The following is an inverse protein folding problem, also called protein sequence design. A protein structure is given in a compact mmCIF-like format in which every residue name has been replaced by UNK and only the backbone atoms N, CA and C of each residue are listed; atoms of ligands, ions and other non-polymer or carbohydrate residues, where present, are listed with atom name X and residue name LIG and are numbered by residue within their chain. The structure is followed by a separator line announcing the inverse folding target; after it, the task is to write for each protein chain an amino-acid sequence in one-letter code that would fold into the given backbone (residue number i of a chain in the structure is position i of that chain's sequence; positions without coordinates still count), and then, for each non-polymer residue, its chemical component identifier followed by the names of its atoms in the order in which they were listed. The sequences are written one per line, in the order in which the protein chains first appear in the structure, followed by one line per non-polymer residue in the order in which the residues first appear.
data_IF_012989430071
#
_entry.id   IF_012989430071
#
_cell.length_a   1.000
_cell.length_b   1.000
_cell.length_c   1.000
_cell.angle_alpha   90.00
_cell.angle_beta   90.00
_cell.angle_gamma   90.00
#
_symmetry.space_group_name_H-M   'P 1'
#
loop_
_entity.id
_entity.type
_entity.pdbx_description
1 polymer ?
#
# COMPACT_ATOMS: atom_id res chain seq x y z
N UNK A 1 -11.26 10.66 -10.31
CA UNK A 1 -11.34 9.21 -9.76
C UNK A 1 -12.41 8.32 -11.03
N UNK A 2 -13.26 8.72 -11.11
CA UNK A 2 -14.21 7.97 -12.03
C UNK A 2 -13.69 7.32 -13.29
N UNK A 3 -12.45 8.13 -14.06
CA UNK A 3 -12.15 7.39 -15.58
C UNK A 3 -11.40 5.89 -14.97
N UNK A 4 -10.26 5.99 -13.65
CA UNK A 4 -10.01 4.80 -13.15
C UNK A 4 -10.71 3.72 -13.15
N UNK A 5 -12.03 4.00 -12.65
CA UNK A 5 -13.04 3.33 -12.13
C UNK A 5 -13.38 2.20 -13.48
N UNK A 6 -13.74 3.14 -14.45
CA UNK A 6 -14.17 2.57 -15.66
C UNK A 6 -13.25 2.07 -16.46
N UNK A 7 -11.98 1.80 -16.08
CA UNK A 7 -11.19 1.47 -16.76
C UNK A 7 -10.07 0.33 -15.80
N UNK A 8 -10.62 0.00 -14.61
CA UNK A 8 -9.91 -0.94 -13.81
C UNK A 8 -9.13 -0.49 -13.62
N UNK A 9 -8.35 0.41 -12.69
CA UNK A 9 -7.29 1.22 -12.68
C UNK A 9 -7.54 1.60 -11.04
N UNK A 10 -8.87 1.81 -10.74
CA UNK A 10 -9.52 1.74 -9.32
C UNK A 10 -10.54 1.24 -8.74
N UNK A 11 -10.79 1.09 -7.80
CA UNK A 11 -11.85 0.14 -7.06
C UNK A 11 -12.39 -1.48 -7.89
N UNK A 12 -11.47 -1.49 -8.95
CA UNK A 12 -11.71 -2.96 -9.43
C UNK A 12 -11.33 -3.94 -8.62
N UNK A 13 -12.41 -4.96 -8.40
CA UNK A 13 -11.91 -5.85 -7.65
C UNK A 13 -12.26 -4.99 -5.95
N UNK A 14 -13.08 -4.00 -5.86
CA UNK A 14 -13.46 -3.98 -4.86
C UNK A 14 -14.94 -5.46 -4.42
N UNK A 15 -15.03 -5.59 -3.02
CA UNK A 15 -15.93 -6.23 -2.88
C UNK A 15 -17.38 -5.01 -2.02
N UNK A 16 -18.21 -5.76 -2.93
CA UNK A 16 -19.68 -5.01 -3.04
C UNK A 16 -20.06 -5.23 -1.27
N UNK A 17 -20.52 -4.37 -0.65
CA UNK A 17 -21.16 -4.41 0.77
C UNK A 17 -22.68 -4.06 0.47
N UNK A 18 -23.64 -4.69 -0.39
CA UNK A 18 -24.66 -4.23 -0.63
C UNK A 18 -26.01 -4.84 0.11
N UNK A 19 -25.85 -6.04 0.99
CA UNK A 19 -27.04 -6.85 1.42
C UNK A 19 -27.34 -6.19 3.07
N UNK A 20 -28.00 -5.81 3.96
CA UNK A 20 -28.22 -6.21 4.67
C UNK A 20 -27.39 -6.76 5.95
N UNK A 21 -27.54 -7.87 5.58
CA UNK A 21 -26.74 -8.95 6.29
C UNK A 21 -25.32 -8.94 6.54
N UNK A 22 -24.80 -8.66 5.50
CA UNK A 22 -23.39 -8.22 5.36
C UNK A 22 -23.15 -6.98 6.12
N UNK A 23 -23.82 -5.78 5.58
CA UNK A 23 -23.81 -4.36 6.68
C UNK A 23 -23.96 -4.37 7.75
N UNK A 24 -24.99 -5.28 8.12
CA UNK A 24 -24.63 -5.60 9.92
C UNK A 24 -23.38 -6.27 10.31
N UNK A 25 -23.35 -7.33 9.42
CA UNK A 25 -21.62 -7.96 10.23
C UNK A 25 -20.30 -7.29 10.29
N UNK A 26 -20.65 -6.21 9.13
CA UNK A 26 -19.43 -4.96 8.80
C UNK A 26 -19.38 -3.79 10.14
N UNK A 27 -20.93 -3.78 10.36
CA UNK A 27 -21.32 -2.67 11.81
C UNK A 27 -20.63 -3.25 13.14
N UNK A 28 -21.36 -5.08 12.71
CA UNK A 28 -20.77 -5.30 14.74
C UNK A 28 -19.39 -5.73 14.89
N UNK A 29 -18.16 -5.82 13.55
CA UNK A 29 -17.09 -5.66 13.57
C UNK A 29 -16.71 -4.41 14.23
N UNK A 30 -17.34 -3.09 13.39
CA UNK A 30 -16.94 -1.78 14.03
C UNK A 30 -16.78 -1.81 14.95
N UNK A 31 -18.22 -2.02 15.74
CA UNK A 31 -18.86 -1.70 17.21
C UNK A 31 -17.71 -2.37 18.44
N UNK A 32 -17.56 -3.87 17.91
CA UNK A 32 -16.74 -4.72 18.39
C UNK A 32 -15.07 -4.23 18.86
N UNK A 33 -14.41 -3.36 17.58
CA UNK A 33 -13.14 -2.34 17.78
C UNK A 33 -13.53 -1.74 18.52
N UNK A 34 -14.41 -1.01 18.37
CA UNK A 34 -14.91 0.25 19.42
C UNK A 34 -14.69 1.51 18.65
N UNK A 35 -15.40 1.35 16.80
CA UNK A 35 -15.18 2.53 16.18
C UNK A 35 -17.15 2.65 16.38
N UNK A 36 -16.98 3.61 15.53
CA UNK A 36 -18.35 4.42 15.15
C UNK A 36 -19.10 3.27 13.94
N UNK A 37 -20.42 2.76 14.43
CA UNK A 37 -20.73 2.33 13.35
C UNK A 37 -21.07 3.05 12.04
N UNK A 38 -21.12 2.60 10.43
CA UNK A 38 -21.21 3.33 9.34
C UNK A 38 -23.37 3.52 9.13
N UNK A 39 -23.72 4.18 8.77
CA UNK A 39 -25.05 4.57 8.34
C UNK A 39 -25.60 4.62 6.67
N UNK A 40 -24.37 3.67 6.37
CA UNK A 40 -24.38 3.61 4.61
C UNK A 40 -25.18 2.20 4.73
N UNK A 41 -26.35 2.19 3.78
CA UNK A 41 -26.72 1.00 3.43
C UNK A 41 -26.09 0.01 2.52
N UNK A 42 -25.08 0.52 1.26
CA UNK A 42 -23.87 0.31 0.92
C UNK A 42 -23.20 0.57 0.46
N UNK A 43 -21.99 -0.35 0.48
CA UNK A 43 -20.69 0.50 0.21
C UNK A 43 -19.71 -0.68 -0.05
N UNK A 44 -18.26 -0.44 -0.59
CA UNK A 44 -17.30 -0.73 -1.14
C UNK A 44 -15.82 -1.51 -0.02
N UNK A 45 -15.73 -2.42 -0.02
CA UNK A 45 -14.57 -2.48 1.31
C UNK A 45 -12.90 -2.97 0.40
N UNK A 46 -12.34 -2.63 -0.02
CA UNK A 46 -10.77 -3.37 -0.13
C UNK A 46 -10.82 -4.66 0.59
N UNK A 47 -9.60 -5.21 0.37
CA UNK A 47 -9.47 -6.76 0.74
C UNK A 47 -8.87 -6.46 2.34
N UNK A 48 -8.57 -5.60 3.20
CA UNK A 48 -8.60 -5.08 4.38
C UNK A 48 -9.46 -4.82 5.27
N UNK A 49 -10.93 -4.57 4.15
CA UNK A 49 -12.33 -4.37 4.51
C UNK A 49 -12.18 -2.36 4.61
N UNK A 50 -11.43 -1.96 4.44
CA UNK A 50 -11.30 -0.44 4.16
C UNK A 50 -12.29 0.11 3.03
N UNK A 51 -13.23 1.06 3.12
CA UNK A 51 -14.11 1.59 2.66
C UNK A 51 -13.56 3.17 2.26
N UNK A 52 -13.49 3.63 0.79
CA UNK A 52 -13.57 4.95 0.55
C UNK A 52 -15.17 5.57 1.01
N UNK A 53 -15.88 5.26 0.94
CA UNK A 53 -17.45 5.61 0.96
C UNK A 53 -17.00 5.86 2.34
N UNK A 54 -17.35 4.90 3.12
CA UNK A 54 -17.32 4.84 5.22
C UNK A 54 -15.91 5.81 5.55
N UNK A 55 -15.26 5.94 4.83
CA UNK A 55 -13.44 7.09 5.24
C UNK A 55 -14.57 8.74 5.20
N UNK A 56 -14.94 8.69 3.63
CA UNK A 56 -16.05 10.03 3.37
C UNK A 56 -17.03 10.19 4.43
N UNK A 57 -17.86 9.48 4.62
CA UNK A 57 -18.83 9.47 5.46
C UNK A 57 -18.35 10.15 7.42
N UNK A 58 -17.31 9.68 7.35
CA UNK A 58 -16.47 9.58 8.79
C UNK A 58 -15.72 11.36 8.94
N UNK A 59 -15.15 11.26 7.61
CA UNK A 59 -14.04 12.67 7.67
C UNK A 59 -12.43 11.75 8.12
N UNK A 60 -12.33 10.47 8.10
CA UNK A 60 -11.43 9.80 8.54
C UNK A 60 -10.86 8.97 7.57
N UNK A 61 -9.74 8.98 6.68
CA UNK A 61 -9.06 8.19 6.36
C UNK A 61 -8.84 7.38 7.01
N UNK A 62 -8.21 6.70 8.15
CA UNK A 62 -7.11 5.75 8.94
C UNK A 62 -8.54 5.31 9.41
N UNK A 63 -9.55 4.77 9.55
CA UNK A 63 -10.88 5.16 10.62
C UNK A 63 -10.56 3.72 11.01
N UNK A 64 -9.95 2.69 10.40
CA UNK A 64 -9.79 1.29 10.85
C UNK A 64 -8.06 1.05 11.50
N UNK A 65 -7.69 2.51 12.22
CA UNK A 65 -6.90 2.55 13.29
C UNK A 65 -7.09 3.24 14.19
N UNK A 66 -6.38 2.15 16.10
CA UNK A 66 -6.42 3.26 17.04
C UNK A 66 -4.93 4.29 16.95
N UNK A 67 -5.17 5.44 16.37
CA UNK A 67 -3.90 6.53 16.48
C UNK A 67 -3.55 6.09 14.96
N UNK A 68 -1.87 5.72 15.00
CA UNK A 68 -1.21 5.35 14.21
C UNK A 68 -0.58 3.95 14.29
N UNK A 69 -0.46 3.43 15.39
CA UNK A 69 0.18 1.89 15.80
C UNK A 69 -0.68 0.73 15.83
N UNK A 70 -2.17 1.15 15.80
CA UNK A 70 -2.82 -0.10 16.30
C UNK A 70 -3.87 -0.25 14.82
N UNK A 71 -3.50 -0.75 13.86
CA UNK A 71 -4.20 -0.88 12.35
C UNK A 71 -5.01 -2.16 12.38
N UNK A 72 -5.84 -1.93 12.28
CA UNK A 72 -7.35 -3.29 11.91
C UNK A 72 -7.52 -3.71 10.58
N UNK A 73 -8.03 -4.70 10.83
CA UNK A 73 -8.90 -5.74 9.54
C UNK A 73 -9.69 -5.91 9.92
N UNK A 74 -11.42 -5.85 8.72
CA UNK A 74 -12.50 -6.65 8.71
C UNK A 74 -12.60 -7.38 7.43
N UNK A 75 -12.59 -8.31 7.68
CA UNK A 75 -13.45 -9.68 7.08
C UNK A 75 -14.76 -10.17 7.02
N UNK A 76 -15.24 -9.97 5.94
CA UNK A 76 -16.38 -10.19 6.35
C UNK A 76 -16.79 -11.02 5.01
N UNK A 77 -15.94 -11.51 4.16
CA UNK A 77 -16.15 -12.90 3.10
C UNK A 77 -14.82 -13.04 2.98
N UNK A 78 -14.77 -14.73 2.17
CA UNK A 78 -13.29 -14.98 1.48
C UNK A 78 -13.29 -14.62 0.24
N UNK A 79 -13.94 -13.93 -0.67
CA UNK A 79 -13.66 -13.01 -1.42
C UNK A 79 -12.95 -11.95 -1.82
N UNK A 80 -12.99 -11.17 -0.32
CA UNK A 80 -11.38 -10.20 0.23
C UNK A 80 -10.27 -10.71 -0.22
N UNK A 81 -10.03 -11.72 -0.60
CA UNK A 81 -9.11 -12.76 -0.40
C UNK A 81 -8.20 -11.72 -2.30
N UNK A 82 -8.70 -11.62 -3.35
CA UNK A 82 -8.52 -11.00 -4.43
C UNK A 82 -8.27 -9.46 -4.43
N UNK A 83 -9.38 -8.90 -3.12
CA UNK A 83 -9.25 -7.45 -2.84
C UNK A 83 -7.57 -7.15 -3.59
N UNK A 84 -7.71 -5.72 -4.07
CA UNK A 84 -6.76 -5.16 -3.74
C UNK A 84 -6.58 -4.23 -2.35
N UNK A 85 -5.18 -3.91 -1.26
CA UNK A 85 -5.20 -2.98 -0.30
C UNK A 85 -5.15 -1.58 -0.88
N UNK A 86 -6.13 -0.88 -1.28
CA UNK A 86 -5.82 0.61 -1.78
C UNK A 86 -5.33 1.66 -0.42
N UNK A 87 -5.55 1.27 0.92
CA UNK A 87 -5.20 2.09 1.83
C UNK A 87 -4.06 1.11 2.91
N UNK A 88 -3.26 1.05 2.54
CA UNK A 88 -2.45 -0.05 3.38
C UNK A 88 -1.65 0.83 4.83
N UNK A 89 -1.61 0.52 5.94
CA UNK A 89 -0.75 1.87 6.84
C UNK A 89 0.79 1.60 6.52
N UNK A 90 1.05 0.50 6.24
CA UNK A 90 2.33 -0.09 6.00
C UNK A 90 2.62 -1.25 4.53
N UNK A 91 4.32 -0.79 3.93
CA UNK A 91 4.38 -1.43 2.58
C UNK A 91 3.63 -3.09 2.95
N UNK A 92 4.36 -3.65 4.16
CA UNK A 92 4.16 -4.84 4.34
C UNK A 92 2.56 -5.66 4.17
N UNK A 93 1.94 -4.91 4.58
CA UNK A 93 0.44 -4.83 4.55
C UNK A 93 -0.58 -6.31 3.68
N UNK A 94 -0.02 -5.57 2.21
CA UNK A 94 -0.27 -6.15 1.46
C UNK A 94 0.28 -8.36 1.17
N UNK A 95 1.50 -8.40 2.37
CA UNK A 95 1.99 -9.65 2.38
C UNK A 95 1.49 -10.32 3.19
N UNK A 96 0.89 -9.84 4.32
CA UNK A 96 0.66 -10.40 4.91
C UNK A 96 -0.88 -10.93 5.30
N UNK A 97 -1.63 -9.70 4.11
CA UNK A 97 -3.30 -10.14 3.46
C UNK A 97 -2.93 -11.53 2.82
N UNK A 98 -2.29 -11.81 1.88
CA UNK A 98 -1.55 -12.99 1.05
C UNK A 98 -1.33 -13.95 2.16
N UNK A 99 -0.73 -13.83 3.28
CA UNK A 99 -0.13 -15.07 3.96
C UNK A 99 -1.85 -15.29 4.97
N UNK A 100 -2.21 -14.40 5.25
CA UNK A 100 -3.53 -14.85 6.02
C UNK A 100 -4.77 -15.55 4.92
N UNK A 101 -4.84 -14.87 3.85
CA UNK A 101 -6.34 -15.98 3.34
C UNK A 101 -5.24 -17.29 2.74
N UNK A 102 -4.00 -17.60 2.37
CA UNK A 102 -3.10 -18.57 1.90
C UNK A 102 -2.96 -19.46 3.27
N UNK A 103 -2.86 -18.81 4.49
CA UNK A 103 -2.81 -20.17 5.56
C UNK A 103 -4.31 -20.22 5.89
N UNK A 104 -5.15 -19.60 6.05
CA UNK A 104 -6.45 -19.49 6.76
C UNK A 104 -8.15 -19.62 5.85
N UNK A 105 -8.27 -19.77 4.36
CA UNK A 105 -8.94 -19.46 3.60
C UNK A 105 -10.26 -20.20 4.31
N UNK A 106 -10.13 -21.56 4.56
CA UNK A 106 -11.20 -22.33 5.11
C UNK A 106 -11.68 -21.84 6.23
N UNK A 107 -11.15 -21.07 7.17
CA UNK A 107 -11.58 -20.74 8.76
C UNK A 107 -12.07 -19.45 8.38
N UNK A 108 -11.69 -18.78 7.25
CA UNK A 108 -12.63 -17.23 6.73
C UNK A 108 -13.48 -17.43 6.37
N UNK A 109 -13.59 -18.46 5.58
CA UNK A 109 -14.86 -19.31 4.91
C UNK A 109 -15.81 -19.50 6.23
N UNK A 110 -15.48 -20.43 6.99
CA UNK A 110 -16.51 -20.67 8.11
C UNK A 110 -17.31 -20.02 8.88
N UNK A 111 -15.84 -18.72 8.87
CA UNK A 111 -16.54 -17.83 10.27
C UNK A 111 -17.27 -16.66 9.79
N UNK A 112 -16.89 -16.28 8.39
CA UNK A 112 -17.84 -15.45 7.78
C UNK A 112 -19.05 -15.98 6.94
N UNK A 113 -19.17 -17.09 7.32
CA UNK A 113 -20.86 -18.04 6.93
C UNK A 113 -21.09 -17.13 8.25
N UNK A 114 -21.21 -17.51 8.97
CA UNK A 114 -21.46 -17.05 10.30
C UNK A 114 -21.47 -15.27 10.85
N UNK A 115 -20.42 -14.82 11.44
CA UNK A 115 -20.27 -13.63 11.56
C UNK A 115 -18.98 -12.87 11.22
N UNK A 116 -19.03 -11.87 11.49
CA UNK A 116 -17.57 -10.59 10.98
C UNK A 116 -16.44 -11.39 11.50
N UNK A 117 -15.38 -11.26 10.73
CA UNK A 117 -14.24 -11.55 11.38
C UNK A 117 -13.54 -10.03 11.36
N UNK A 118 -12.85 -10.16 12.32
CA UNK A 118 -11.81 -8.78 12.30
C UNK A 118 -10.45 -8.96 12.81
N UNK A 119 -9.34 -8.48 12.54
CA UNK A 119 -7.94 -8.82 13.11
C UNK A 119 -7.32 -7.06 13.33
N UNK A 120 -6.76 -7.63 14.43
CA UNK A 120 -5.43 -6.02 14.65
C UNK A 120 -4.01 -7.08 14.71
N UNK A 121 -2.76 -5.54 14.12
CA UNK A 121 -1.94 -6.22 14.04
C UNK A 121 -1.14 -5.55 15.15
N UNK A 122 -1.07 -6.94 15.58
CA UNK A 122 0.25 -6.42 17.10
C UNK A 122 1.05 -6.16 16.98
N UNK A 123 1.94 -4.69 17.40
CA UNK A 123 3.46 -4.61 17.44
C UNK A 123 3.87 -4.45 18.89
N UNK A 124 2.97 -5.11 19.47
CA UNK A 124 3.63 -4.55 21.28
C UNK A 124 3.59 -3.22 21.84
N UNK A 125 3.39 -2.64 21.07
CA UNK A 125 3.43 -1.25 21.24
C UNK A 125 1.65 -0.55 21.16
N UNK A 126 1.96 -0.11 22.49
CA UNK A 126 0.12 0.88 22.33
C UNK A 126 -0.15 2.41 21.50
N UNK A 127 1.43 2.66 21.91
CA UNK A 127 1.13 4.42 21.29
C UNK A 127 3.03 4.32 20.82
N UNK A 128 2.76 4.63 19.10
CA UNK A 128 4.58 5.68 18.98
C UNK A 128 4.60 6.95 19.29
N UNK A 129 5.22 7.51 20.48
CA UNK A 129 5.85 8.41 21.20
C UNK A 129 6.86 9.24 20.35
N UNK A 130 7.91 8.35 19.75
CA UNK A 130 8.79 8.93 18.79
C UNK A 130 8.92 8.34 17.72
N UNK A 131 9.53 8.69 16.51
CA UNK A 131 9.53 7.90 15.01
C UNK A 131 10.59 6.68 15.61
N UNK A 132 11.54 7.12 16.33
CA UNK A 132 13.03 5.68 16.96
C UNK A 132 11.70 4.44 17.41
N UNK A 133 10.91 4.53 18.51
CA UNK A 133 9.76 3.08 18.42
C UNK A 133 9.85 2.70 17.90
N UNK A 134 9.71 2.62 16.07
CA UNK A 134 9.53 1.63 15.06
C UNK A 134 10.86 1.35 14.76
N UNK A 135 11.60 1.93 15.29
CA UNK A 135 12.83 0.88 15.17
C UNK A 135 13.02 -0.17 15.97
N UNK A 136 12.62 -0.15 17.21
CA UNK A 136 12.44 -1.67 18.08
C UNK A 136 11.28 -2.33 17.83
N UNK A 137 10.73 -2.20 16.85
CA UNK A 137 9.57 -3.75 16.23
C UNK A 137 10.37 -4.63 15.12
N UNK A 138 10.82 -5.94 15.82
CA UNK A 138 10.74 -6.81 15.28
C UNK A 138 10.10 -8.04 14.72
N UNK A 139 8.87 -7.99 15.19
CA UNK A 139 7.63 -8.89 14.40
C UNK A 139 6.11 -7.85 14.78
N UNK A 140 5.41 -8.31 13.75
CA UNK A 140 4.05 -8.03 14.22
C UNK A 140 3.53 -9.37 14.47
N UNK A 141 2.47 -9.76 14.86
CA UNK A 141 1.49 -10.68 15.71
C UNK A 141 0.27 -9.85 15.06
N UNK A 142 -0.39 -11.17 13.57
CA UNK A 142 -1.92 -10.73 13.22
C UNK A 142 -3.00 -11.60 13.95
N UNK A 143 -3.48 -11.28 14.65
CA UNK A 143 -4.07 -11.56 16.09
C UNK A 143 -6.17 -11.29 15.51
N UNK A 144 -6.19 -12.78 15.38
CA UNK A 144 -8.01 -12.34 14.69
C UNK A 144 -8.90 -12.68 15.56
N UNK A 145 -10.45 -11.91 15.26
CA UNK A 145 -11.59 -12.07 16.46
C UNK A 145 -12.41 -12.37 15.66
N UNK A 146 -13.45 -13.22 16.15
CA UNK A 146 -14.84 -12.82 15.48
C UNK A 146 -15.53 -12.32 16.61
N UNK A 147 -16.62 -11.28 16.17
CA UNK A 147 -18.03 -11.16 16.40
C UNK A 147 -18.28 -11.46 17.38
N UNK A 148 -19.01 -11.44 18.50
CA UNK A 148 -19.96 -12.35 19.55
C UNK A 148 -18.94 -13.20 20.19
N UNK A 149 -17.83 -13.61 20.00
CA UNK A 149 -16.59 -14.44 20.30
C UNK A 149 -17.11 -15.60 19.78
N UNK A 150 -17.42 -15.87 18.41
CA UNK A 150 -17.68 -17.22 18.19
C UNK A 150 -16.50 -18.04 18.05
N UNK A 151 -15.36 -17.51 18.01
CA UNK A 151 -14.19 -18.10 17.94
C UNK A 151 -13.92 -18.91 19.58
N UNK A 152 -14.11 -18.06 20.21
CA UNK A 152 -13.76 -18.56 21.90
C UNK A 152 -14.99 -20.01 22.00
N UNK A 153 -16.45 -19.35 21.95
CA UNK A 153 -17.62 -20.06 22.07
C UNK A 153 -17.40 -21.64 21.27
N UNK A 154 -16.41 -21.90 20.27
CA UNK A 154 -16.33 -22.84 19.52
C UNK A 154 -15.85 -23.45 20.33
N UNK A 155 -14.39 -23.26 20.42
CA UNK A 155 -13.00 -23.23 21.50
C UNK A 155 -13.80 -24.39 22.96
N UNK A 156 -14.52 -23.72 23.29
CA UNK A 156 -15.23 -23.89 24.86
C UNK A 156 -16.35 -25.27 24.51
N UNK A 157 -16.77 -24.97 23.02
CA UNK A 157 -18.24 -26.25 22.97
C UNK A 157 -16.86 -27.20 22.71
N UNK A 158 -15.88 -26.97 22.24
CA UNK A 158 -15.31 -28.80 21.90
C UNK A 158 -14.27 -28.70 23.02
N UNK A 159 -14.15 -28.66 23.83
CA UNK A 159 -13.40 -28.76 25.29
C UNK A 159 -14.81 -28.99 26.50
N UNK A 160 -16.14 -28.89 25.86
CA UNK A 160 -16.85 -29.73 26.88
C UNK A 160 -16.97 -30.95 25.86
N UNK A 161 -17.31 -31.25 24.94
CA UNK A 161 -17.27 -32.16 24.09
C UNK A 161 -16.07 -33.84 23.86
N UNK A 162 -15.10 -33.02 24.16
CA UNK A 162 -13.78 -33.64 24.57
C UNK A 162 -14.28 -34.37 25.89
N UNK A 163 -14.21 -33.37 26.88
CA UNK A 163 -14.47 -33.64 28.22
C UNK A 163 -15.55 -35.06 28.53
N UNK A 164 -16.75 -34.80 27.48
CA UNK A 164 -17.99 -35.70 27.50
C UNK A 164 -17.57 -36.89 27.15
N UNK A 165 -16.44 -37.00 26.11
CA UNK A 165 -15.57 -38.67 25.51
C UNK A 165 -14.47 -38.57 26.51
N UNK A 166 -13.41 -38.10 26.82
CA UNK A 166 -12.21 -38.40 27.34
C UNK A 166 -12.36 -39.01 28.42
N UNK A 167 -13.47 -38.36 29.54
CA UNK A 167 -13.98 -38.46 31.03
C UNK A 167 -14.43 -39.82 30.91
N UNK A 168 -13.93 -40.97 31.99
CA UNK A 168 -14.96 -41.98 32.37
C UNK A 168 -16.31 -41.96 33.16
N UNK A 169 -17.23 -41.89 32.69
CA UNK A 169 -18.23 -41.84 33.15
C UNK A 169 -19.22 -40.18 33.18
N UNK A 170 -18.18 -39.71 32.33
CA UNK A 170 -18.97 -38.22 32.12
C UNK A 170 -20.30 -38.05 31.67
N UNK A 171 -20.91 -38.77 30.66
CA UNK A 171 -22.62 -39.36 29.97
C UNK A 171 -23.55 -38.69 31.62
N UNK A 172 -22.74 -39.40 32.84
CA UNK A 172 -23.85 -39.04 34.07
C UNK A 172 -23.40 -37.87 34.84
N UNK A 173 -22.71 -36.76 34.22
CA UNK A 173 -22.53 -35.53 34.73
C UNK A 173 -23.70 -34.73 34.17
N UNK A 174 -24.56 -34.47 35.56
CA UNK A 174 -25.11 -33.27 34.88
C UNK A 174 -24.89 -32.06 34.52
N UNK A 175 -23.97 -31.52 35.35
CA UNK A 175 -23.37 -30.06 35.00
C UNK A 175 -23.24 -29.97 33.17
N UNK A 176 -21.86 -31.25 32.93
CA UNK A 176 -21.17 -30.76 31.87
C UNK A 176 -22.55 -31.38 30.67
N UNK A 177 -23.06 -31.86 31.09
CA UNK A 177 -24.76 -31.76 29.89
C UNK A 177 -25.34 -30.97 29.80
N UNK A 178 -25.51 -30.25 31.12
CA UNK A 178 -26.34 -28.40 30.88
C UNK A 178 -25.62 -27.70 30.16
N UNK A 179 -24.47 -27.89 30.46
CA UNK A 179 -22.98 -26.97 29.99
C UNK A 179 -23.14 -27.11 28.21
N UNK A 180 -23.34 -28.25 28.08
CA UNK A 180 -23.18 -28.62 26.32
C UNK A 180 -24.68 -28.08 25.72
N UNK A 181 -25.42 -28.38 26.12
CA UNK A 181 -27.25 -28.22 25.91
C UNK A 181 -27.41 -26.42 25.58
N UNK A 182 -26.70 -25.89 26.98
CA UNK A 182 -26.74 -24.52 26.78
C UNK A 182 -26.02 -23.71 25.78
N UNK A 183 -24.79 -24.40 25.52
CA UNK A 183 -23.81 -23.50 24.78
C UNK A 183 -24.28 -23.93 23.34
N UNK A 184 -24.64 -24.92 23.17
CA UNK A 184 -25.68 -25.30 21.71
C UNK A 184 -27.15 -24.89 21.67
N UNK A 185 -27.84 -24.20 22.58
CA UNK A 185 -29.06 -23.09 22.67
C UNK A 185 -28.70 -22.16 22.04
N UNK A 186 -27.40 -21.69 22.62
CA UNK A 186 -26.87 -20.11 22.65
C UNK A 186 -26.21 -19.44 21.32
N UNK A 187 -25.30 -20.56 20.88
CA UNK A 187 -24.37 -20.78 19.76
C UNK A 187 -24.79 -21.25 18.67
N UNK A 188 -25.73 -22.20 18.84
CA UNK A 188 -26.15 -23.24 17.49
C UNK A 188 -24.60 -24.53 17.43
N UNK A 189 -24.79 -25.34 16.92
CA UNK A 189 -23.99 -26.56 17.00
C UNK A 189 -22.38 -25.92 16.20
N UNK A 190 -21.59 -25.97 16.64
CA UNK A 190 -19.98 -25.34 15.89
C UNK A 190 -18.80 -26.16 16.33
N UNK A 191 -19.66 -27.89 16.23
CA UNK A 191 -18.11 -28.82 16.65
C UNK A 191 -17.67 -28.98 14.80
N UNK A 192 -17.84 -29.26 14.02
CA UNK A 192 -17.63 -29.10 12.63
C UNK A 192 -16.92 -28.20 11.98
N UNK A 193 -17.16 -27.11 12.49
CA UNK A 193 -16.79 -25.44 11.77
C UNK A 193 -15.17 -25.26 12.18
N UNK A 194 -14.54 -25.22 11.50
CA UNK A 194 -12.74 -24.46 11.06
C UNK A 194 -12.83 -23.71 11.82
N UNK A 195 -13.13 -23.26 13.25
CA UNK A 195 -12.79 -21.78 13.76
C UNK A 195 -11.62 -21.10 14.13
N UNK A 196 -10.82 -21.92 14.31
CA UNK A 196 -8.99 -21.71 15.02
C UNK A 196 -8.53 -20.92 14.09
N UNK A 197 -8.34 -20.18 14.43
CA UNK A 197 -7.03 -18.88 13.87
C UNK A 197 -5.96 -19.35 14.75
N UNK A 198 -5.11 -19.44 14.79
CA UNK A 198 -3.63 -18.94 15.54
C UNK A 198 -3.33 -18.17 15.12
N UNK A 199 -2.54 -17.08 16.00
CA UNK A 199 -1.86 -15.79 16.63
C UNK A 199 -0.33 -15.97 15.03
N UNK A 200 -0.88 -15.20 14.15
CA UNK A 200 0.37 -15.49 13.13
C UNK A 200 1.53 -14.59 13.04
N UNK A 201 2.76 -14.66 13.53
CA UNK A 201 3.71 -13.76 13.63
C UNK A 201 4.48 -13.41 11.98
N UNK A 202 4.60 -12.13 11.88
CA UNK A 202 5.37 -11.62 10.70
C UNK A 202 6.41 -11.00 11.02
N UNK A 203 7.93 -11.55 10.52
CA UNK A 203 8.83 -10.83 10.63
C UNK A 203 9.50 -9.90 9.45
N UNK A 204 8.90 -9.96 8.41
CA UNK A 204 9.52 -9.67 7.37
C UNK A 204 8.96 -7.89 7.41
N UNK A 205 9.90 -6.76 8.09
CA UNK A 205 9.44 -5.76 8.45
C UNK A 205 11.22 -4.73 9.23
N UNK A 206 12.38 -5.30 8.51
CA UNK A 206 13.45 -4.91 8.15
C UNK A 206 12.88 -3.02 7.95
N UNK A 207 12.12 -3.25 6.60
CA UNK A 207 12.31 -2.25 5.54
C UNK A 207 10.77 -1.69 4.98
N UNK A 208 10.60 -0.74 5.49
CA UNK A 208 8.80 -0.01 5.37
C UNK A 208 8.25 0.97 5.49
N UNK A 209 7.85 1.70 4.47
CA UNK A 209 6.82 2.67 4.50
C UNK A 209 6.01 2.61 5.68
N UNK A 210 5.14 3.57 6.69
CA UNK A 210 3.85 4.15 7.25
C UNK A 210 3.53 5.07 6.92
N UNK A 211 2.45 5.15 7.63
CA UNK A 211 1.80 6.74 7.79
C UNK A 211 1.64 7.45 8.91
N UNK A 212 2.79 6.41 9.79
CA UNK A 212 2.87 6.83 10.98
C UNK A 212 3.75 8.37 11.13
N UNK A 213 3.79 9.21 11.72
CA UNK A 213 4.13 10.73 11.63
C UNK A 213 4.40 11.38 10.13
N UNK A 214 3.52 11.09 9.99
CA UNK A 214 3.20 11.97 8.54
C UNK A 214 3.86 11.62 7.28
N UNK A 215 3.72 9.93 7.44
CA UNK A 215 4.58 9.08 6.21
C UNK A 215 6.54 8.84 6.59
N UNK A 216 6.59 8.15 6.61
CA UNK A 216 8.21 7.56 7.19
C UNK A 216 8.63 5.98 6.98
N UNK A 217 9.58 6.63 6.26
CA UNK A 217 10.43 5.07 5.65
C UNK A 217 11.13 4.71 6.54
N UNK A 218 11.34 3.10 6.94
CA UNK A 218 12.07 3.03 8.38
C UNK A 218 12.50 1.46 7.28
N UNK A 219 14.28 2.02 7.57
CA UNK A 219 15.09 1.11 7.24
C UNK A 219 16.07 0.48 8.74
N UNK A 220 15.71 -0.48 8.98
CA UNK A 220 16.52 -0.80 10.06
C UNK A 220 17.96 -1.63 9.06
N UNK A 221 17.84 -1.95 8.33
CA UNK A 221 19.07 -2.87 7.95
C UNK A 221 19.00 -2.66 5.80
N UNK A 222 19.44 -1.56 5.40
CA UNK A 222 19.74 -1.46 4.45
C UNK A 222 21.33 -1.04 3.74
N UNK A 223 22.15 -2.05 3.73
CA UNK A 223 23.08 -2.16 2.85
C UNK A 223 24.28 -0.55 3.79
N UNK A 224 24.04 -0.26 4.93
CA UNK A 224 24.34 1.25 5.50
C UNK A 224 24.64 0.24 7.37
N UNK A 225 25.61 1.20 7.98
CA UNK A 225 25.59 0.72 9.21
C UNK A 225 24.97 1.38 10.49
N UNK A 226 23.80 1.97 10.75
CA UNK A 226 23.34 2.67 11.37
C UNK A 226 21.53 2.84 10.44
N UNK A 227 20.34 2.22 11.16
CA UNK A 227 19.40 2.47 10.76
C UNK A 227 18.59 3.60 10.43
N UNK A 228 18.00 4.34 9.18
CA UNK A 228 17.68 5.18 8.12
C UNK A 228 16.16 5.29 8.05
N UNK A 229 16.10 6.50 8.93
CA UNK A 229 14.42 7.10 9.10
C UNK A 229 14.66 8.50 7.79
N UNK A 230 13.63 8.26 6.85
CA UNK A 230 13.29 9.25 5.88
C UNK A 230 11.87 9.86 6.20
N UNK A 231 11.83 11.00 7.07
CA UNK A 231 10.06 11.55 7.06
C UNK A 231 9.72 11.60 5.47
N UNK A 232 8.84 11.67 4.75
CA UNK A 232 8.08 11.94 4.09
C UNK A 232 7.76 13.80 3.87
N UNK A 233 6.92 13.68 4.70
CA UNK A 233 7.73 15.58 4.79
C UNK A 233 8.45 16.52 5.21
N UNK A 234 8.49 17.61 5.29
CA UNK A 234 9.95 18.59 5.39
C UNK A 234 9.63 19.20 6.30
N UNK A 235 9.04 18.95 7.52
CA UNK A 235 8.63 19.68 8.75
C UNK A 235 9.66 19.30 9.79
N UNK A 236 10.26 18.06 9.59
CA UNK A 236 11.07 17.53 10.78
C UNK A 236 11.88 18.48 10.90
N UNK A 237 12.67 19.23 12.14
CA UNK A 237 13.64 20.00 12.24
C UNK A 237 15.28 19.61 11.97
N UNK A 238 15.03 18.04 12.51
CA UNK A 238 16.35 17.79 12.30
C UNK A 238 16.19 16.62 10.87
N UNK A 239 17.56 17.03 10.79
CA UNK A 239 17.70 15.99 9.24
C UNK A 239 19.16 15.69 8.99
N UNK A 240 19.98 15.20 8.78
CA UNK A 240 21.41 14.31 8.12
C UNK A 240 21.86 14.03 9.52
N UNK A 241 21.16 13.80 10.97
CA UNK A 241 21.90 13.93 12.08
C UNK A 241 22.29 12.34 12.29
N UNK A 242 23.77 12.24 12.92
CA UNK A 242 24.33 11.07 12.37
C UNK A 242 25.13 10.52 14.67
N UNK A 243 24.46 11.76 15.41
CA UNK A 243 25.07 11.37 16.56
C UNK A 243 24.30 10.15 17.57
N UNK A 244 23.07 9.92 17.19
CA UNK A 244 22.18 9.01 17.50
C UNK A 244 22.95 7.63 17.09
N UNK A 245 21.67 6.33 17.60
CA UNK A 245 22.06 5.28 16.97
C UNK A 245 21.68 4.91 15.61
N UNK A 246 20.68 6.03 14.96
CA UNK A 246 20.24 5.77 13.59
C UNK A 246 20.69 7.54 12.81
N UNK A 247 19.98 7.59 12.03
CA UNK A 247 20.42 8.41 10.73
C UNK A 247 18.80 9.28 10.32
N UNK A 248 18.66 10.07 10.64
CA UNK A 248 17.20 10.32 10.02
C UNK A 248 17.64 11.78 9.11
N UNK A 249 16.92 11.60 7.71
CA UNK A 249 16.54 12.59 6.73
C UNK A 249 14.96 13.40 6.86
N UNK A 250 14.96 14.57 5.70
CA UNK A 250 14.17 14.85 5.60
C UNK A 250 14.00 14.41 4.14
N UNK A 251 12.90 14.32 3.32
CA UNK A 251 12.85 13.83 1.87
C UNK A 251 13.39 14.89 1.19
N UNK A 252 13.34 16.43 1.68
CA UNK A 252 13.68 17.31 1.12
C UNK A 252 14.88 17.30 1.19
N UNK A 253 15.38 17.12 2.15
CA UNK A 253 17.08 17.10 2.04
C UNK A 253 18.16 16.97 0.91
N UNK A 254 19.07 17.89 0.82
CA UNK A 254 19.54 17.60 -0.79
C UNK A 254 20.84 16.31 -0.48
N UNK A 255 20.95 16.01 0.81
CA UNK A 255 22.21 15.51 1.33
C UNK A 255 21.77 13.86 1.28
N UNK A 256 20.79 13.19 1.23
CA UNK A 256 19.74 12.17 1.34
C UNK A 256 19.91 11.91 0.31
N UNK A 257 19.85 11.68 -1.36
CA UNK A 257 20.19 11.57 -2.54
C UNK A 257 21.51 11.33 -2.53
N UNK A 258 22.45 11.68 -2.21
CA UNK A 258 24.15 11.18 -1.94
C UNK A 258 24.56 10.56 -0.83
N UNK A 259 23.43 10.08 0.17
CA UNK A 259 23.74 9.36 0.87
C UNK A 259 23.14 7.99 0.31
N UNK A 260 21.74 8.16 0.32
CA UNK A 260 21.23 6.80 -0.49
C UNK A 260 22.35 6.22 -1.82
N UNK A 261 22.56 7.18 -2.53
CA UNK A 261 24.07 6.99 -3.76
C UNK A 261 24.84 6.17 -2.79
N UNK A 262 25.80 6.27 -2.31
CA UNK A 262 26.99 6.26 -1.38
C UNK A 262 26.90 4.51 -0.80
N UNK A 263 25.56 4.60 -0.17
CA UNK A 263 25.68 3.17 0.23
C UNK A 263 25.16 2.25 -0.88
N UNK A 264 24.76 2.34 -1.67
CA UNK A 264 24.76 1.50 -2.57
C UNK A 264 22.44 1.12 -2.72
N UNK A 265 21.91 1.74 -2.12
CA UNK A 265 20.87 1.89 -2.10
C UNK A 265 19.90 2.32 -3.44
N UNK A 266 20.21 3.38 -3.77
CA UNK A 266 20.02 3.70 -4.98
C UNK A 266 20.84 3.23 -6.36
N UNK A 267 20.50 3.31 -7.24
CA UNK A 267 21.66 3.66 -8.68
C UNK A 267 21.20 4.29 -9.65
N UNK A 268 21.94 5.44 -10.64
CA UNK A 268 21.83 5.63 -12.12
C UNK A 268 22.29 4.90 -13.25
N UNK A 269 22.90 3.28 -13.24
CA UNK A 269 22.54 3.06 -14.33
C UNK A 269 21.55 2.86 -15.29
N UNK A 270 22.26 3.50 -16.66
CA UNK A 270 21.20 3.76 -17.69
C UNK A 270 20.45 2.67 -18.44
N UNK A 271 21.57 1.61 -18.28
CA UNK A 271 21.72 0.02 -18.63
C UNK A 271 20.06 -0.47 -18.24
N UNK A 272 19.61 -0.17 -17.31
CA UNK A 272 18.12 -0.79 -17.00
C UNK A 272 17.04 -0.27 -17.64
N UNK A 273 17.68 1.02 -18.30
CA UNK A 273 16.22 1.52 -19.40
C UNK A 273 16.48 0.79 -21.03
N UNK A 274 17.06 0.13 -21.17
CA UNK A 274 17.33 -0.62 -22.56
C UNK A 274 16.26 -1.86 -22.80
N UNK A 275 15.87 -2.25 -21.29
CA UNK A 275 15.08 -3.27 -21.57
C UNK A 275 13.46 -2.42 -21.04
N UNK A 276 13.52 -0.97 -21.02
CA UNK A 276 11.73 -0.61 -20.59
C UNK A 276 12.37 0.86 -20.91
N UNK A 277 12.83 1.39 -22.01
CA UNK A 277 13.18 2.46 -22.83
C UNK A 277 11.52 3.71 -23.20
N UNK A 278 9.92 2.94 -23.19
CA UNK A 278 9.24 3.44 -22.38
C UNK A 278 8.93 4.27 -20.81
N UNK A 279 9.94 3.67 -19.74
CA UNK A 279 9.77 4.82 -18.31
C UNK A 279 10.43 6.13 -19.01
N UNK A 280 11.64 6.30 -19.84
CA UNK A 280 12.08 7.04 -19.63
C UNK A 280 11.48 8.15 -21.13
N UNK A 281 10.26 7.47 -21.76
CA UNK A 281 9.94 8.57 -22.91
C UNK A 281 8.56 8.66 -21.96
N UNK A 282 8.02 8.29 -21.02
CA UNK A 282 7.06 8.34 -20.09
C UNK A 282 7.22 10.01 -19.33
N UNK A 283 8.24 10.14 -18.66
CA UNK A 283 8.88 10.83 -18.15
C UNK A 283 8.74 12.36 -19.04
N UNK A 284 9.63 12.06 -19.93
CA UNK A 284 9.25 13.21 -21.17
C UNK A 284 8.34 13.95 -21.40
N UNK A 285 7.51 12.71 -22.30
CA UNK A 285 5.91 12.86 -22.36
C UNK A 285 5.54 13.91 -21.23
N UNK A 286 5.11 13.71 -19.76
CA UNK A 286 4.83 13.57 -18.96
C UNK A 286 5.18 15.42 -18.64
N UNK A 287 6.63 15.35 -18.63
CA UNK A 287 7.21 17.16 -18.78
C UNK A 287 6.45 17.92 -19.70
N UNK A 288 6.45 17.61 -21.06
CA UNK A 288 6.10 18.09 -22.06
C UNK A 288 4.75 18.46 -21.80
N UNK A 289 3.10 17.33 -21.11
CA UNK A 289 2.51 17.44 -21.06
C UNK A 289 2.24 18.44 -19.86
N UNK A 290 3.33 18.47 -18.94
CA UNK A 290 3.03 19.54 -17.63
C UNK A 290 2.93 20.74 -18.13
N UNK A 291 4.16 20.85 -19.11
CA UNK A 291 4.69 22.67 -19.54
C UNK A 291 3.48 23.14 -20.72
N UNK A 292 2.76 22.01 -21.13
CA UNK A 292 1.56 22.22 -22.02
C UNK A 292 0.53 22.93 -21.31
N UNK A 293 -0.01 22.45 -20.21
CA UNK A 293 -0.88 22.43 -19.18
C UNK A 293 -1.00 23.96 -18.86
N UNK A 294 0.69 23.98 -18.41
CA UNK A 294 1.08 25.78 -17.89
C UNK A 294 1.16 26.48 -18.66
N UNK A 295 1.28 26.45 -19.86
CA UNK A 295 0.94 27.32 -21.13
C UNK A 295 -0.31 27.75 -21.80
N UNK A 296 -0.85 26.62 -22.07
CA UNK A 296 -2.25 27.17 -22.70
C UNK A 296 -3.15 25.91 -22.27
N UNK A 297 -3.91 26.01 -21.12
CA UNK A 297 -5.20 24.88 -20.96
C UNK A 297 -6.13 24.11 -22.52
N UNK A 298 -5.92 24.99 -23.57
CA UNK A 298 -7.18 24.84 -24.58
C UNK A 298 -6.45 23.92 -25.30
N UNK A 299 -4.67 23.91 -25.81
CA UNK A 299 -4.41 23.00 -26.25
C UNK A 299 -4.64 21.35 -25.51
N UNK A 300 -5.20 20.13 -26.07
CA UNK A 300 -5.24 18.89 -25.76
C UNK A 300 -4.29 18.03 -26.19
N UNK A 301 -3.36 17.99 -25.24
CA UNK A 301 -2.25 17.17 -25.57
C UNK A 301 -2.40 15.98 -25.73
N UNK A 302 -3.47 15.12 -25.43
CA UNK A 302 -3.54 13.70 -25.37
C UNK A 302 -4.50 13.04 -26.80
N UNK A 303 -4.80 14.50 -27.58
CA UNK A 303 -5.28 14.49 -28.92
C UNK A 303 -4.20 14.74 -30.43
N UNK A 304 -3.17 15.35 -29.57
CA UNK A 304 -2.25 15.68 -30.65
C UNK A 304 -1.84 14.42 -31.38
N UNK A 305 -1.70 14.69 -32.68
CA UNK A 305 -0.20 13.59 -33.20
C UNK A 305 0.93 13.65 -33.24
N UNK A 306 1.79 13.26 -33.72
CA UNK A 306 3.45 13.73 -33.62
C UNK A 306 3.91 14.62 -33.92
N UNK A 307 3.05 14.99 -35.36
CA UNK A 307 3.45 16.29 -36.02
C UNK A 307 3.17 17.90 -35.30
N UNK A 308 1.85 17.27 -34.79
CA UNK A 308 1.11 18.48 -33.98
C UNK A 308 1.96 18.75 -32.72
N UNK A 309 2.01 17.89 -31.58
CA UNK A 309 3.56 17.83 -30.83
C UNK A 309 4.49 18.32 -31.08
N UNK A 310 5.07 18.61 -32.20
CA UNK A 310 6.39 19.05 -32.72
C UNK A 310 6.15 20.38 -32.69
N UNK A 311 5.21 21.10 -33.32
CA UNK A 311 4.25 22.10 -34.02
C UNK A 311 4.37 22.94 -32.06
N UNK A 312 4.20 22.23 -31.41
CA UNK A 312 3.40 22.61 -29.94
C UNK A 312 4.63 23.00 -29.20
N UNK A 313 5.83 22.08 -29.25
CA UNK A 313 7.26 21.94 -28.79
C UNK A 313 7.88 23.56 -28.90
N UNK A 314 8.17 23.31 -30.39
CA UNK A 314 8.92 24.69 -31.10
C UNK A 314 8.30 26.03 -30.74
N UNK A 315 6.89 26.11 -30.45
CA UNK A 315 6.18 27.22 -29.46
C UNK A 315 6.46 26.99 -28.50
N UNK A 316 6.72 26.08 -27.61
CA UNK A 316 6.84 26.55 -26.41
C UNK A 316 8.27 26.85 -25.89
N UNK A 317 9.19 26.32 -27.09
CA UNK A 317 10.61 27.01 -27.38
C UNK A 317 11.08 28.30 -27.62
N UNK A 318 9.85 28.83 -28.64
CA UNK A 318 10.12 30.24 -28.98
C UNK A 318 9.88 31.23 -27.43
N UNK A 319 8.84 30.38 -26.53
CA UNK A 319 8.55 31.08 -25.71
C UNK A 319 9.28 31.01 -24.41
N UNK A 320 10.60 30.45 -24.55
CA UNK A 320 11.17 30.26 -23.51
C UNK A 320 10.90 29.61 -22.29
N UNK A 321 9.40 28.50 -22.68
CA UNK A 321 9.04 27.92 -21.38
C UNK A 321 9.43 25.89 -21.47
N UNK A 322 10.15 25.28 -22.58
CA UNK A 322 10.47 24.65 -22.11
C UNK A 322 11.28 24.13 -21.42
N UNK A 323 11.52 23.09 -20.73
CA UNK A 323 12.74 22.62 -19.52
C UNK A 323 14.03 21.89 -20.60
N UNK A 324 15.23 22.11 -19.88
CA UNK A 324 16.13 21.64 -20.59
C UNK A 324 16.32 19.86 -20.60
N UNK A 325 15.50 19.13 -19.34
CA UNK A 325 15.97 18.30 -19.05
C UNK A 325 14.55 17.57 -19.92
N UNK A 326 13.63 17.87 -20.82
CA UNK A 326 12.70 17.29 -22.27
C UNK A 326 13.76 16.84 -23.25
N UNK A 327 14.96 17.91 -23.32
CA UNK A 327 15.56 17.24 -24.42
C UNK A 327 16.75 16.68 -24.31
N UNK A 328 17.67 16.84 -22.87
CA UNK A 328 18.26 15.53 -22.45
C UNK A 328 17.86 14.07 -22.53
N UNK A 329 16.47 13.80 -22.09
CA UNK A 329 15.65 13.02 -22.35
C UNK A 329 15.62 12.61 -23.53
N UNK A 330 15.03 13.16 -24.48
CA UNK A 330 14.82 13.60 -26.20
C UNK A 330 16.11 12.01 -26.14
N UNK A 331 17.34 13.12 -26.08
CA UNK A 331 18.86 12.98 -26.45
C UNK A 331 19.31 10.96 -26.42
N UNK A 332 18.61 11.09 -24.51
CA UNK A 332 18.81 9.60 -24.09
C UNK A 332 18.04 8.39 -24.66
N UNK A 333 16.69 8.63 -24.81
CA UNK A 333 16.52 7.76 -25.83
C UNK A 333 17.02 7.22 -26.82
N UNK A 334 17.30 8.07 -27.91
CA UNK A 334 18.08 8.23 -29.36
C UNK A 334 19.57 7.35 -29.17
N UNK A 335 19.96 7.62 -27.57
CA UNK A 335 21.43 6.88 -27.48
C UNK A 335 21.00 5.27 -26.58
N UNK A 336 20.02 5.03 -26.09
CA UNK A 336 19.64 3.99 -25.33
C UNK A 336 19.45 3.09 -26.52
N UNK A 337 19.60 2.77 -27.80
CA UNK A 337 19.67 1.97 -28.82
C UNK A 337 21.10 1.52 -29.01
N UNK A 338 22.47 2.58 -28.59
CA UNK A 338 23.46 2.28 -29.06
C UNK A 338 24.61 1.72 -27.72
N UNK A 339 25.23 0.46 -27.63
CA UNK A 339 25.79 -0.13 -26.44
C UNK A 339 26.92 0.89 -25.77
N UNK A 340 27.62 1.38 -26.99
CA UNK A 340 28.85 2.32 -26.92
C UNK A 340 28.32 3.63 -26.79
N UNK A 341 27.17 4.30 -27.06
CA UNK A 341 27.52 5.67 -26.31
C UNK A 341 26.75 5.52 -25.13
N UNK A 342 25.70 4.54 -24.65
CA UNK A 342 25.36 4.61 -23.27
C UNK A 342 26.43 5.08 -22.31
N UNK A 343 27.39 3.76 -22.25
CA UNK A 343 28.31 3.89 -21.32
C UNK A 343 29.05 5.19 -21.31
N UNK A 344 29.26 5.92 -22.37
CA UNK A 344 30.14 7.56 -22.42
C UNK A 344 29.20 8.16 -22.30
N UNK A 345 27.63 8.02 -21.51
CA UNK A 345 26.90 9.23 -21.89
C UNK A 345 26.71 9.66 -20.35
N UNK A 346 27.05 11.12 -20.12
CA UNK A 346 27.19 11.83 -18.93
C UNK A 346 25.66 12.25 -18.66
N UNK A 347 24.89 12.13 -17.04
CA UNK A 347 23.26 12.81 -17.35
C UNK A 347 23.64 14.14 -16.51
N UNK A 348 23.23 14.84 -16.53
CA UNK A 348 23.06 16.25 -16.04
C UNK A 348 22.66 15.95 -14.68
N UNK A 349 22.50 16.79 -13.31
CA UNK A 349 22.55 17.15 -12.20
C UNK A 349 20.89 17.12 -12.09
N UNK A 350 20.40 17.66 -13.20
CA UNK A 350 18.95 17.64 -13.38
C UNK A 350 18.27 17.26 -13.52
N UNK A 351 18.81 16.14 -14.64
CA UNK A 351 17.98 15.38 -14.62
C UNK A 351 17.88 14.08 -14.37
N UNK A 352 19.05 13.58 -13.59
CA UNK A 352 19.70 12.34 -12.90
C UNK A 352 18.30 12.19 -11.74
N UNK A 353 17.73 13.13 -11.01
CA UNK A 353 16.80 12.64 -10.09
C UNK A 353 15.68 12.01 -10.82
N UNK A 354 15.20 12.05 -12.41
CA UNK A 354 14.01 11.51 -12.60
C UNK A 354 14.81 9.93 -13.53
N UNK A 355 15.76 9.68 -13.21
CA UNK A 355 16.32 8.43 -14.11
C UNK A 355 17.23 7.46 -12.65
N UNK A 356 16.95 7.61 -11.32
CA UNK A 356 16.85 7.07 -10.14
C UNK A 356 16.31 5.56 -10.15
N UNK A 357 16.96 5.02 -9.81
CA UNK A 357 16.33 3.47 -9.40
C UNK A 357 16.49 3.12 -8.16
N UNK A 358 16.07 1.69 -7.27
CA UNK A 358 16.78 0.76 -6.24
C UNK A 358 18.29 0.43 -7.26
N UNK A 359 19.27 -0.02 -6.13
CA UNK A 359 20.41 -0.57 -6.92
C UNK A 359 19.85 -2.40 -6.73
N UNK A 360 20.49 -2.64 -7.74
CA UNK A 360 20.40 -4.02 -8.52
C UNK A 360 20.55 -5.31 -7.31
N UNK A 361 21.69 -5.06 -6.33
CA UNK A 361 22.00 -5.70 -5.17
C UNK A 361 20.22 -6.24 -3.94
N UNK A 362 19.86 -5.10 -4.25
CA UNK A 362 18.32 -4.96 -3.31
C UNK A 362 17.59 -6.88 -3.23
N UNK A 363 17.33 -6.92 -1.99
CA UNK A 363 16.19 -7.99 -2.21
C UNK A 363 14.78 -7.20 -2.77
N UNK A 364 13.71 -7.89 -3.22
CA UNK A 364 13.03 -7.58 -4.08
C UNK A 364 11.89 -6.96 -3.56
N UNK A 365 11.97 -7.08 -1.59
CA UNK A 365 11.45 -6.40 -0.88
C UNK A 365 11.76 -5.14 -0.58
N UNK A 366 13.10 -5.11 -0.25
CA UNK A 366 13.85 -3.68 -0.26
C UNK A 366 13.29 -2.72 -1.87
N UNK A 367 13.50 -3.37 -3.05
CA UNK A 367 13.43 -2.56 -4.27
C UNK A 367 12.24 -1.78 -3.94
N UNK A 368 10.72 -2.60 -3.28
CA UNK A 368 9.75 -2.25 -3.56
C UNK A 368 9.58 -0.37 -2.56
N UNK A 369 10.48 -0.74 -1.83
CA UNK A 369 10.45 -0.17 -0.79
C UNK A 369 11.13 1.88 -0.83
N UNK A 370 12.06 0.96 -1.73
CA UNK A 370 12.61 2.15 -2.49
C UNK A 370 12.62 2.91 -3.31
N UNK A 371 11.96 1.84 -4.48
CA UNK A 371 10.92 2.49 -5.48
C UNK A 371 9.97 3.55 -5.22
N UNK A 372 9.41 2.94 -3.62
CA UNK A 372 8.04 3.80 -3.18
C UNK A 372 8.75 5.15 -2.86
N UNK A 373 9.58 5.13 -2.45
CA UNK A 373 10.78 6.65 -1.44
C UNK A 373 11.08 7.39 -2.66
N UNK A 374 11.81 6.72 -3.87
CA UNK A 374 11.96 7.41 -4.86
C UNK A 374 11.02 8.03 -5.76
N UNK A 375 9.69 7.27 -5.88
CA UNK A 375 8.15 8.09 -6.05
C UNK A 375 7.78 9.56 -5.24
N UNK A 376 8.12 9.12 -4.07
CA UNK A 376 7.81 10.50 -3.20
C UNK A 376 9.01 11.37 -3.35
N UNK A 377 10.00 11.11 -3.99
CA UNK A 377 10.98 12.07 -3.96
C UNK A 377 10.49 12.57 -5.55
N UNK A 378 10.35 12.20 -6.89
CA UNK A 378 10.41 12.37 -7.96
C UNK A 378 9.11 11.79 -8.80
N UNK A 379 7.93 12.69 -8.43
CA UNK A 379 6.85 12.04 -9.71
C UNK A 379 6.60 12.14 -11.20
N UNK A 380 7.36 12.52 -11.59
CA UNK A 380 7.06 12.44 -12.95
C UNK A 380 6.79 11.28 -13.68
N UNK A 381 7.02 10.54 -13.14
CA UNK A 381 6.54 8.93 -14.20
C UNK A 381 5.49 8.48 -12.83
N UNK A 382 4.37 8.57 -13.92
CA UNK A 382 2.66 7.99 -13.34
C UNK A 382 2.86 6.84 -13.18
N UNK A 383 3.74 6.21 -14.37
CA UNK A 383 3.63 4.41 -14.18
C UNK A 383 3.73 3.77 -12.75
N UNK A 384 5.42 4.30 -12.74
CA UNK A 384 6.09 3.96 -11.58
C UNK A 384 5.21 4.22 -9.99
N UNK A 385 4.51 5.64 -9.84
CA UNK A 385 4.13 6.12 -9.57
C UNK A 385 2.69 5.33 -8.61
N UNK A 386 2.04 4.87 -10.10
CA UNK A 386 0.95 3.73 -10.22
C UNK A 386 1.36 2.36 -9.50
N UNK A 387 2.71 2.21 -9.79
CA UNK A 387 3.13 0.64 -9.09
C UNK A 387 3.61 0.43 -8.03
N UNK A 388 4.41 1.88 -7.52
CA UNK A 388 4.99 1.10 -6.16
C UNK A 388 4.77 2.55 -5.57
N UNK A 389 3.67 3.22 -5.84
CA UNK A 389 2.87 4.43 -4.71
C UNK A 389 1.96 4.64 -5.07
N UNK A 390 0.82 3.61 -4.96
CA UNK A 390 -0.61 4.00 -5.20
C UNK A 390 -1.15 4.59 -4.63
N UNK A 391 -0.94 4.78 -2.93
CA UNK A 391 -2.04 6.26 -2.07
C UNK A 391 -1.20 7.69 -2.86
N UNK A 392 -0.22 7.28 -3.12
CA UNK A 392 0.39 9.13 -3.54
C UNK A 392 0.05 9.16 -5.01
N UNK A 393 0.04 8.13 -5.98
CA UNK A 393 -0.86 8.41 -7.22
C UNK A 393 -2.59 8.62 -7.21
N UNK A 394 -3.10 8.44 -6.37
CA UNK A 394 -4.61 8.51 -6.27
C UNK A 394 -4.60 9.99 -5.45
N UNK A 395 -3.75 10.15 -4.68
CA UNK A 395 -3.92 10.87 -4.65
C UNK A 395 -3.37 12.46 -5.42
N UNK A 396 -3.01 12.46 -6.02
CA UNK A 396 -2.24 12.97 -7.18
C UNK A 396 -2.99 13.84 -8.45
N UNK A 397 -3.50 12.26 -8.86
CA UNK A 397 -4.79 11.89 -9.80
C UNK A 397 -6.03 12.96 -9.20
N UNK A 398 -6.63 12.86 -8.39
CA UNK A 398 -7.27 13.48 -8.08
C UNK A 398 -7.70 15.08 -8.39
N UNK A 399 -6.10 15.50 -8.18
CA UNK A 399 -5.34 17.05 -8.44
C UNK A 399 -5.33 17.67 -10.03
N UNK A 400 -4.80 16.53 -10.66
CA UNK A 400 -4.79 16.44 -12.16
C UNK A 400 -5.55 17.11 -13.12
N UNK A 401 -4.93 17.94 -13.87
CA UNK A 401 -6.27 18.33 -15.06
C UNK A 401 -6.76 17.38 -16.02
N UNK A 402 -8.13 17.16 -16.63
CA UNK A 402 -8.73 16.32 -17.37
C UNK A 402 -8.02 15.43 -17.99
N UNK A 403 -7.30 16.58 -19.33
CA UNK A 403 -6.21 16.13 -20.31
C UNK A 403 -5.25 15.08 -19.73
N UNK A 404 -4.71 15.21 -18.87
CA UNK A 404 -3.62 14.76 -17.55
C UNK A 404 -4.09 13.51 -17.49
N UNK A 405 -5.08 13.06 -16.55
CA UNK A 405 -5.81 11.96 -16.15
C UNK A 405 -6.20 10.77 -17.35
N UNK A 406 -6.80 11.54 -18.47
CA UNK A 406 -7.16 10.91 -19.69
C UNK A 406 -5.81 10.10 -20.11
N UNK A 407 -4.88 11.11 -20.37
CA UNK A 407 -3.68 10.48 -20.31
C UNK A 407 -2.95 9.72 -20.32
N UNK A 408 -2.82 9.72 -18.95
CA UNK A 408 -2.31 8.66 -17.95
C UNK A 408 -2.81 7.48 -17.44
N UNK A 409 -4.16 7.70 -17.54
CA UNK A 409 -5.25 6.20 -17.87
C UNK A 409 -4.81 4.86 -19.33
N UNK A 410 -4.39 6.15 -20.61
CA UNK A 410 -4.21 5.80 -21.48
C UNK A 410 -2.95 4.82 -21.35
N UNK A 411 -1.72 5.59 -20.82
CA UNK A 411 -0.59 4.87 -20.61
C UNK A 411 -0.46 3.22 -19.65
N UNK A 412 -1.45 3.76 -18.49
CA UNK A 412 -1.54 2.63 -17.54
C UNK A 412 -2.36 1.54 -17.97
N UNK A 413 -2.96 1.62 -19.41
CA UNK A 413 -3.69 0.46 -19.82
C UNK A 413 -2.67 -0.01 -20.79
N UNK A 414 -1.65 0.54 -21.75
CA UNK A 414 -0.76 -0.04 -22.50
C UNK A 414 0.25 -0.89 -21.44
N UNK A 415 1.05 -0.33 -20.49
CA UNK A 415 1.87 -0.48 -19.84
C UNK A 415 2.02 -0.97 -17.75
N UNK A 416 0.79 -0.80 -17.63
CA UNK A 416 1.09 -1.29 -15.88
C UNK A 416 1.37 -2.85 -16.05
N UNK A 417 1.72 -3.64 -17.11
CA UNK A 417 1.97 -5.08 -16.55
C UNK A 417 3.38 -5.23 -16.85
N UNK A 418 4.33 -4.11 -16.72
CA UNK A 418 5.74 -3.91 -17.66
C UNK A 418 6.61 -4.78 -17.04
N UNK A 419 6.67 -5.00 -15.78
CA UNK A 419 7.49 -5.88 -14.63
C UNK A 419 6.91 -7.54 -14.60
N UNK A 420 5.68 -7.86 -15.62
CA UNK A 420 4.96 -9.04 -14.87
C UNK A 420 5.12 -10.04 -16.23
#
# INVERSE_FOLDING_TARGET
MIKLIQNGLFADNLFAVNNPLIVKRYNNCLIDIGLTPTKLKSFHIDGWGWSPEIAEEQGNRTYLCHGLANPFGIIISPEQEFGPIYMPFHTFDSQIHKLIFKLYKEQIADITAVCGLWFELDQEVTAFRSPQDLLMIDYITVVFYSVDRIMKAAQEQRALIREFYDVPQAWSNQKLRNDIIESSKKHGDLRFKKFEIPNTPFVDIENYYTLAFNGLYVFKNLNSDKPLLVFSNKESAVSGESTHGHIEFNIGDHQLLSYLYNNNIISNDLEIYKSHPILVELIKDFILLRTVNGFDKTIQYHALNKTQKKGVINKLLSEHIMPEEYFELEKLLSILKDDKAIQSYSVSDKLRPYLLHPHSDLKENQKKVVWQLLCTINNHNPLTLYLFNKSLFYSMYGEWEEQTQIWVVDKLLEHKNIYN
#
